data_IF_883219641306
#
_entry.id   IF_883219641306
#
_cell.length_a   1.000
_cell.length_b   1.000
_cell.length_c   1.000
_cell.angle_alpha   90.00
_cell.angle_beta   90.00
_cell.angle_gamma   90.00
#
_symmetry.space_group_name_H-M   'P 1'
#
loop_
_entity.id
_entity.type
_entity.pdbx_description
1 polymer ?
#
# COMPACT_ATOMS: atom_id res chain seq x y z
N UNK A 1 -14.42 17.22 22.08
CA UNK A 1 -13.54 16.85 21.37
C UNK A 1 -13.09 15.59 21.64
N UNK A 2 -13.49 14.77 20.57
CA UNK A 2 -13.86 12.81 20.44
C UNK A 2 -11.95 12.64 20.66
N UNK A 3 -12.55 11.66 22.32
CA UNK A 3 -11.21 11.01 22.55
C UNK A 3 -10.87 9.92 21.56
N UNK A 4 -9.40 10.36 21.25
CA UNK A 4 -9.13 9.26 20.27
C UNK A 4 -8.35 8.24 21.12
N UNK A 5 -8.64 6.78 20.97
CA UNK A 5 -9.16 5.80 21.56
C UNK A 5 -7.83 5.09 20.84
N UNK A 6 -7.56 5.33 20.18
CA UNK A 6 -6.58 4.52 19.08
C UNK A 6 -5.04 4.71 19.70
N UNK A 7 -4.43 3.38 19.69
CA UNK A 7 -2.75 3.83 20.76
C UNK A 7 -1.87 4.00 19.71
N UNK A 8 -0.80 4.30 19.64
CA UNK A 8 0.64 4.39 18.74
C UNK A 8 0.60 2.78 18.33
N UNK A 9 0.80 1.83 19.07
CA UNK A 9 0.94 0.61 18.57
C UNK A 9 -0.55 0.15 17.38
N UNK A 10 -1.29 0.45 18.02
CA UNK A 10 -2.59 -0.30 17.26
C UNK A 10 -2.41 1.03 15.41
N UNK A 11 -1.51 1.74 15.83
CA UNK A 11 -1.53 2.72 14.32
C UNK A 11 -0.34 2.19 13.63
N UNK A 12 0.77 1.62 14.22
CA UNK A 12 1.87 0.65 13.97
C UNK A 12 1.33 -0.08 13.50
N UNK A 13 0.93 -0.90 13.77
CA UNK A 13 0.47 -2.98 13.60
C UNK A 13 -0.56 -2.10 12.39
N UNK A 14 -1.72 -1.48 12.44
CA UNK A 14 -2.43 -0.88 11.08
C UNK A 14 -1.12 -0.59 9.67
N UNK A 15 -0.47 0.29 10.02
CA UNK A 15 0.57 0.32 9.03
C UNK A 15 1.32 -0.52 8.46
N UNK A 16 1.79 -1.33 9.44
CA UNK A 16 2.66 -2.72 9.03
C UNK A 16 1.45 -3.63 8.38
N UNK A 17 -0.04 -3.71 8.34
CA UNK A 17 -0.49 -4.63 7.91
C UNK A 17 -0.81 -4.34 6.71
N UNK A 18 -0.97 -2.86 6.37
CA UNK A 18 -1.03 -2.57 5.22
C UNK A 18 0.26 -2.81 4.03
N UNK A 19 1.42 -2.28 4.49
CA UNK A 19 2.91 -2.36 4.06
C UNK A 19 2.99 -4.41 3.97
N UNK A 20 2.63 -5.25 4.51
CA UNK A 20 2.58 -6.56 4.24
C UNK A 20 1.27 -6.76 2.94
N UNK A 21 0.11 -5.95 3.03
CA UNK A 21 -0.72 -6.52 1.82
C UNK A 21 -0.43 -5.60 0.62
N UNK A 22 0.62 -4.83 0.59
CA UNK A 22 1.06 -4.12 -0.39
C UNK A 22 1.77 -5.40 -1.46
N UNK A 23 2.95 -5.43 -0.26
CA UNK A 23 3.54 -6.78 -0.78
C UNK A 23 2.95 -8.34 -1.51
N UNK A 24 1.74 -8.54 -1.03
CA UNK A 24 1.14 -9.37 -1.53
C UNK A 24 0.89 -9.01 -2.91
N UNK A 25 -0.06 -7.90 -3.01
CA UNK A 25 -0.67 -7.37 -4.24
C UNK A 25 0.51 -7.74 -5.55
N UNK A 26 1.62 -6.76 -4.67
CA UNK A 26 2.99 -6.88 -5.75
C UNK A 26 2.96 -8.45 -6.60
N UNK A 27 2.98 -9.43 -5.34
CA UNK A 27 3.53 -10.32 -5.93
C UNK A 27 2.22 -11.17 -7.18
N UNK A 28 1.22 -10.85 -6.70
CA UNK A 28 -0.45 -11.38 -7.44
C UNK A 28 0.18 -10.57 -8.95
N UNK A 29 0.36 -8.98 -8.93
CA UNK A 29 0.29 -8.45 -10.14
C UNK A 29 1.57 -9.19 -10.95
N UNK A 30 2.29 -9.56 -10.71
CA UNK A 30 3.56 -9.76 -11.26
C UNK A 30 2.76 -11.35 -11.90
N UNK A 31 2.16 -11.85 -11.20
CA UNK A 31 1.83 -13.13 -11.30
C UNK A 31 0.69 -13.59 -12.69
N UNK A 32 0.04 -12.34 -12.46
CA UNK A 32 -0.79 -11.80 -13.65
C UNK A 32 -0.72 -11.36 -15.11
N UNK A 33 0.73 -10.40 -14.70
CA UNK A 33 1.32 -10.40 -15.67
C UNK A 33 2.17 -11.34 -16.67
N UNK A 34 3.10 -11.96 -15.61
CA UNK A 34 3.35 -13.30 -16.49
C UNK A 34 2.61 -14.26 -16.84
N UNK A 35 1.11 -14.08 -16.41
CA UNK A 35 0.08 -15.17 -17.04
C UNK A 35 -0.43 -14.24 -18.19
N UNK A 36 -0.73 -13.38 -18.48
CA UNK A 36 -0.70 -12.33 -20.00
C UNK A 36 0.51 -12.58 -21.01
N UNK A 37 1.63 -12.53 -20.61
CA UNK A 37 2.56 -12.74 -21.50
C UNK A 37 2.92 -13.83 -21.93
N UNK A 38 2.44 -14.84 -20.84
CA UNK A 38 2.63 -16.68 -21.59
C UNK A 38 1.24 -16.74 -22.67
N UNK A 39 0.12 -16.26 -22.18
CA UNK A 39 -1.05 -16.22 -23.41
C UNK A 39 -0.89 -15.92 -24.01
N UNK A 40 -0.24 -14.59 -24.44
CA UNK A 40 -0.11 -13.66 -25.63
C UNK A 40 1.40 -13.95 -26.32
N UNK A 41 2.09 -14.73 -25.83
CA UNK A 41 3.30 -15.05 -26.47
C UNK A 41 2.82 -16.69 -27.36
N UNK A 42 1.18 -17.50 -27.38
CA UNK A 42 0.73 -18.47 -27.63
C UNK A 42 -0.04 -17.96 -28.81
N UNK A 43 -0.50 -16.58 -28.98
CA UNK A 43 -1.52 -16.46 -29.75
C UNK A 43 -0.96 -14.85 -30.67
N UNK A 44 -0.57 -16.00 -31.95
CA UNK A 44 -0.27 -15.16 -32.96
C UNK A 44 -1.89 -14.21 -33.53
N UNK A 45 -2.08 -12.71 -33.38
CA UNK A 45 -3.09 -12.04 -34.15
C UNK A 45 -3.36 -10.89 -34.06
N UNK A 46 -4.11 -10.14 -34.63
CA UNK A 46 -4.84 -8.27 -34.46
C UNK A 46 -5.62 -8.23 -33.13
N UNK A 47 -6.27 -9.46 -33.07
CA UNK A 47 -7.08 -9.25 -31.43
C UNK A 47 -6.33 -9.12 -30.34
N UNK A 48 -5.03 -9.71 -30.36
CA UNK A 48 -4.51 -9.73 -28.87
C UNK A 48 -3.86 -8.48 -28.94
N UNK A 49 -3.69 -7.51 -29.69
CA UNK A 49 -2.81 -6.32 -29.43
C UNK A 49 -3.78 -5.28 -28.27
N UNK A 50 -4.98 -4.98 -28.80
CA UNK A 50 -5.68 -4.11 -27.77
C UNK A 50 -6.01 -4.68 -26.53
N UNK A 51 -6.20 -6.22 -26.16
CA UNK A 51 -6.62 -6.58 -25.11
C UNK A 51 -4.98 -6.13 -23.99
N UNK A 52 -4.00 -6.78 -24.71
CA UNK A 52 -3.00 -6.25 -24.38
C UNK A 52 -2.34 -5.03 -23.85
N UNK A 53 -2.95 -4.03 -24.56
CA UNK A 53 -2.38 -2.79 -24.90
C UNK A 53 -3.61 -2.35 -23.27
N UNK A 54 -4.78 -2.44 -23.11
CA UNK A 54 -4.76 -2.32 -22.04
C UNK A 54 -5.16 -3.31 -20.95
N UNK A 55 -4.73 -4.22 -20.67
CA UNK A 55 -3.88 -4.71 -19.48
C UNK A 55 -2.35 -3.85 -19.21
N UNK A 56 -1.39 -3.40 -20.49
CA UNK A 56 -0.08 -3.39 -19.91
C UNK A 56 -0.38 -1.65 -19.69
N UNK A 57 -0.66 -0.84 -20.73
CA UNK A 57 -0.92 0.45 -20.43
C UNK A 57 -1.73 1.17 -19.50
N UNK A 58 -2.90 0.32 -18.60
CA UNK A 58 -4.10 0.95 -18.50
C UNK A 58 -4.04 0.16 -16.87
N UNK A 59 -4.34 -1.21 -16.78
CA UNK A 59 -3.88 -1.98 -15.64
C UNK A 59 -3.23 -1.92 -14.81
N UNK A 60 -1.83 -2.78 -15.43
CA UNK A 60 -0.74 -2.78 -15.04
C UNK A 60 0.11 -1.89 -13.76
N UNK A 61 -0.23 -0.36 -14.82
CA UNK A 61 0.79 1.02 -14.01
C UNK A 61 -0.23 0.90 -12.82
N UNK A 62 -1.59 0.90 -12.89
CA UNK A 62 -2.32 1.26 -12.06
C UNK A 62 -1.94 0.38 -10.77
N UNK A 63 -1.80 -0.92 -11.26
CA UNK A 63 -1.63 -2.27 -9.71
C UNK A 63 -0.30 -1.95 -9.34
N UNK A 64 0.67 -2.06 -9.96
CA UNK A 64 1.87 -1.83 -10.07
C UNK A 64 2.88 -0.68 -9.11
N UNK A 65 2.04 0.49 -9.55
CA UNK A 65 2.69 1.81 -9.34
C UNK A 65 1.72 2.63 -8.66
N UNK A 66 0.46 2.87 -8.94
CA UNK A 66 -0.61 3.82 -8.22
C UNK A 66 -1.15 2.92 -7.24
N UNK A 67 -1.69 2.18 -6.65
CA UNK A 67 -1.75 1.34 -5.89
C UNK A 67 -0.97 0.84 -4.39
N UNK A 68 0.32 0.81 -4.77
CA UNK A 68 1.23 0.36 -3.97
C UNK A 68 1.55 1.82 -3.58
N UNK A 69 2.23 3.20 -4.16
CA UNK A 69 1.71 3.92 -3.68
C UNK A 69 0.87 4.67 -2.47
N UNK A 70 -0.30 4.93 -2.93
CA UNK A 70 -1.44 4.80 -2.12
C UNK A 70 -1.42 4.31 -0.68
N UNK A 71 -0.88 2.56 -0.88
CA UNK A 71 -0.93 1.86 0.08
C UNK A 71 0.23 2.47 1.27
N UNK A 72 1.54 2.56 1.17
CA UNK A 72 2.85 3.63 1.47
C UNK A 72 2.39 4.79 2.00
N UNK A 73 1.64 5.51 1.78
CA UNK A 73 1.10 7.08 1.53
C UNK A 73 0.22 6.89 2.82
N UNK A 74 -0.89 5.97 2.70
CA UNK A 74 -1.37 5.51 4.20
C UNK A 74 -0.96 4.90 5.36
N UNK A 75 0.16 4.48 4.83
CA UNK A 75 0.98 3.56 6.13
C UNK A 75 1.84 4.75 6.98
N UNK A 76 2.67 5.51 6.14
CA UNK A 76 3.45 6.54 6.26
C UNK A 76 2.52 7.46 7.42
N UNK A 77 1.00 7.85 6.59
CA UNK A 77 0.60 8.39 7.41
C UNK A 77 0.20 8.15 9.26
N UNK A 78 0.03 7.14 9.03
CA UNK A 78 -0.20 5.86 10.28
C UNK A 78 0.73 5.88 11.40
N UNK A 79 1.69 5.67 10.90
CA UNK A 79 2.91 6.64 11.46
C UNK A 79 3.75 7.17 12.11
N UNK A 80 3.11 8.38 11.50
CA UNK A 80 3.35 9.63 11.42
C UNK A 80 2.46 10.11 12.69
N UNK A 81 1.44 9.32 12.42
CA UNK A 81 0.25 9.56 13.64
C UNK A 81 0.50 8.88 14.98
N UNK A 82 1.39 7.91 15.02
CA UNK A 82 1.79 6.81 16.08
C UNK A 82 2.55 7.89 16.93
N UNK A 83 4.04 8.52 15.96
CA UNK A 83 4.95 9.10 16.61
C UNK A 83 4.19 10.32 17.32
N UNK A 84 3.58 11.59 16.50
CA UNK A 84 2.92 12.34 17.23
C UNK A 84 2.45 12.01 18.82
N UNK A 85 1.21 11.15 18.77
CA UNK A 85 0.67 10.47 19.83
C UNK A 85 1.81 10.29 21.23
N UNK A 86 2.82 9.51 20.68
CA UNK A 86 4.18 9.59 21.80
C UNK A 86 5.06 10.03 22.17
N UNK A 87 5.12 11.20 21.33
CA UNK A 87 5.42 12.45 21.49
C UNK A 87 5.17 13.42 22.59
N UNK A 88 3.73 13.73 22.52
CA UNK A 88 2.48 14.17 22.67
C UNK A 88 2.45 13.62 24.57
N UNK A 89 2.60 12.19 24.58
CA UNK A 89 2.66 11.75 25.91
C UNK A 89 3.77 11.97 26.67
N UNK A 90 4.98 11.35 25.96
CA UNK A 90 6.39 12.07 26.57
C UNK A 90 6.71 13.69 26.85
N UNK A 91 5.50 14.46 26.68
CA UNK A 91 5.85 15.75 26.74
C UNK A 91 5.06 16.02 28.27
N UNK A 92 4.23 15.79 28.14
CA UNK A 92 3.35 15.41 29.45
C UNK A 92 3.99 14.97 30.43
N UNK A 93 4.47 13.39 30.28
CA UNK A 93 4.99 12.84 30.99
C UNK A 93 6.07 13.54 32.10
N UNK A 94 7.00 14.15 31.03
CA UNK A 94 7.83 14.89 31.84
C UNK A 94 7.63 16.55 32.33
N UNK A 95 6.35 16.94 32.03
CA UNK A 95 5.61 17.90 32.60
C UNK A 95 5.56 17.93 34.14
N UNK A 96 4.92 16.10 34.25
CA UNK A 96 4.23 16.09 35.92
C UNK A 96 5.89 15.95 36.45
N UNK A 97 7.21 15.90 36.23
CA UNK A 97 8.26 15.33 36.66
C UNK A 97 8.96 15.95 37.07
N UNK A 98 8.27 17.23 36.93
CA UNK A 98 9.46 18.67 37.22
C UNK A 98 8.38 19.57 38.33
#
# INVERSE_FOLDING_TARGET
>A
MGQIRITPEELREAANFLQQKQEAINSEVSELKSKVDEVTGNWEGAAQSQFVESFLSDMYPMLHETMPQIIEGIASQMNGAADAIEQADQEVANAFKG
#
